data_IF_978763317112
#
_entry.id   IF_978763317112
#
_cell.length_a   1.000
_cell.length_b   1.000
_cell.length_c   1.000
_cell.angle_alpha   90.00
_cell.angle_beta   90.00
_cell.angle_gamma   90.00
#
_symmetry.space_group_name_H-M   'P 1'
#
loop_
_entity.id
_entity.type
_entity.pdbx_description
1 polymer ?
#
# COMPACT_ATOMS: atom_id res chain seq x y z
N UNK A 1 52.86 4.52 -9.14
CA UNK A 1 52.66 5.57 -9.12
C UNK A 1 52.17 5.24 -7.10
N UNK A 2 53.31 6.05 -6.36
CA UNK A 2 52.97 5.88 -4.79
C UNK A 2 51.21 5.99 -4.11
N UNK A 3 50.54 7.23 -4.92
CA UNK A 3 49.43 7.39 -4.82
C UNK A 3 48.34 6.15 -4.83
N UNK A 4 48.56 5.46 -5.84
CA UNK A 4 48.12 4.07 -6.37
C UNK A 4 47.83 3.33 -4.86
N UNK A 5 49.04 3.17 -4.81
CA UNK A 5 49.54 2.05 -3.71
C UNK A 5 49.06 2.29 -2.54
N UNK A 6 49.23 3.25 -1.72
CA UNK A 6 48.73 4.05 -0.76
C UNK A 6 47.22 3.61 -0.74
N UNK A 7 46.47 4.23 -1.70
CA UNK A 7 44.56 3.92 -1.85
C UNK A 7 44.52 2.48 -1.72
N UNK A 8 44.89 1.64 -2.60
CA UNK A 8 44.71 0.37 -2.40
C UNK A 8 45.34 -0.50 -0.76
N UNK A 9 46.36 -0.26 -0.07
CA UNK A 9 46.35 -0.29 0.79
C UNK A 9 45.09 0.35 1.66
N UNK A 10 45.23 1.10 1.80
CA UNK A 10 43.81 2.22 2.42
C UNK A 10 42.60 1.45 2.37
N UNK A 11 42.20 0.36 1.23
CA UNK A 11 40.79 -0.21 0.79
C UNK A 11 41.05 -1.31 1.18
N UNK A 12 42.29 -1.85 1.49
CA UNK A 12 42.24 -3.79 2.10
C UNK A 12 42.49 -3.58 3.28
N UNK A 13 42.94 -2.30 4.21
CA UNK A 13 42.40 -2.22 5.42
C UNK A 13 41.11 -1.79 5.66
N UNK A 14 40.87 -1.07 5.46
CA UNK A 14 39.09 -1.00 5.13
C UNK A 14 38.42 -2.36 4.83
N UNK A 15 38.61 -2.93 3.93
CA UNK A 15 38.34 -4.10 3.53
C UNK A 15 38.41 -5.11 5.03
N UNK A 16 39.60 -5.19 5.32
CA UNK A 16 39.72 -5.87 6.51
C UNK A 16 39.19 -5.35 7.90
N UNK A 17 39.16 -4.32 8.20
CA UNK A 17 38.53 -3.51 9.26
C UNK A 17 36.99 -3.77 9.34
N UNK A 18 35.97 -3.65 7.90
CA UNK A 18 34.64 -4.33 7.91
C UNK A 18 34.66 -5.45 8.30
N UNK A 19 35.38 -6.47 7.95
CA UNK A 19 35.15 -7.92 8.05
C UNK A 19 35.45 -8.43 9.75
N UNK A 20 36.12 -7.58 10.36
CA UNK A 20 36.42 -7.67 11.97
C UNK A 20 35.29 -6.84 12.61
N UNK A 21 34.74 -6.10 11.97
CA UNK A 21 33.40 -5.47 12.60
C UNK A 21 32.58 -5.60 13.07
N UNK A 22 31.90 -6.90 12.49
CA UNK A 22 30.28 -7.63 13.17
C UNK A 22 30.99 -8.47 14.43
N UNK A 23 30.33 -7.52 15.83
CA UNK A 23 29.03 -7.28 15.80
C UNK A 23 28.59 -6.74 17.26
N UNK A 24 28.26 -5.18 16.58
CA UNK A 24 27.36 -4.37 17.04
C UNK A 24 26.02 -4.08 16.41
N UNK A 25 25.62 -4.65 16.33
CA UNK A 25 24.10 -4.67 15.19
C UNK A 25 23.23 -5.74 15.80
N UNK A 26 22.77 -5.48 17.32
CA UNK A 26 21.38 -6.93 17.93
C UNK A 26 20.61 -6.46 16.73
N UNK A 27 20.66 -6.80 15.62
CA UNK A 27 19.33 -7.26 14.96
C UNK A 27 19.36 -8.59 14.14
N UNK A 28 18.47 -8.98 14.36
CA UNK A 28 17.86 -10.85 14.00
C UNK A 28 18.26 -10.73 12.12
N UNK A 29 19.41 -11.84 12.40
CA UNK A 29 19.85 -12.26 11.62
C UNK A 29 19.21 -13.06 10.80
N UNK A 30 18.59 -13.00 9.36
CA UNK A 30 18.17 -13.62 8.56
C UNK A 30 19.25 -13.18 7.04
N UNK A 31 19.82 -14.55 6.43
CA UNK A 31 20.43 -13.94 5.23
C UNK A 31 20.56 -15.34 4.94
N UNK A 32 20.00 -16.03 3.80
CA UNK A 32 20.10 -16.58 2.34
C UNK A 32 21.80 -17.52 2.67
N UNK A 33 21.70 -19.08 2.32
CA UNK A 33 22.56 -19.74 1.75
C UNK A 33 23.17 -19.68 0.55
N UNK A 34 24.27 -20.14 0.28
CA UNK A 34 25.14 -20.76 -0.24
C UNK A 34 26.48 -21.05 0.06
N UNK A 35 26.40 -22.34 0.64
CA UNK A 35 28.02 -22.96 0.75
C UNK A 35 27.76 -23.91 2.00
N UNK A 36 27.88 -25.31 1.55
CA UNK A 36 27.32 -26.56 2.39
C UNK A 36 27.29 -26.46 3.86
N UNK A 37 26.46 -26.34 4.91
CA UNK A 37 26.13 -26.84 5.85
C UNK A 37 26.34 -26.49 7.14
N UNK A 38 27.21 -24.84 6.95
CA UNK A 38 27.36 -23.95 8.38
C UNK A 38 26.79 -23.28 9.54
N UNK A 39 25.12 -23.94 9.28
CA UNK A 39 24.08 -23.58 9.75
C UNK A 39 23.22 -24.50 10.54
N UNK A 40 23.81 -26.06 10.96
CA UNK A 40 23.36 -27.14 11.10
C UNK A 40 23.52 -26.50 13.18
N UNK A 41 21.85 -26.22 13.51
CA UNK A 41 22.04 -25.81 15.22
C UNK A 41 22.34 -27.01 15.31
N UNK A 42 22.93 -26.62 16.39
CA UNK A 42 23.98 -27.22 17.56
C UNK A 42 22.70 -27.97 18.32
N UNK A 43 22.67 -28.95 18.93
CA UNK A 43 21.70 -30.04 19.60
C UNK A 43 21.18 -29.13 21.06
N UNK A 44 21.89 -28.23 21.67
CA UNK A 44 21.69 -27.36 22.50
C UNK A 44 20.40 -26.28 22.13
N UNK A 45 21.06 -25.73 20.40
CA UNK A 45 20.13 -24.64 20.11
C UNK A 45 18.75 -25.01 20.15
N UNK A 46 18.94 -26.56 18.89
CA UNK A 46 17.49 -27.01 18.96
C UNK A 46 16.52 -27.60 20.36
N UNK A 47 17.13 -27.77 21.31
CA UNK A 47 16.88 -28.12 22.54
C UNK A 47 16.22 -27.03 23.53
N UNK A 48 16.73 -25.52 23.23
CA UNK A 48 16.77 -24.21 23.90
C UNK A 48 15.69 -23.84 22.77
N UNK A 49 15.86 -23.85 21.58
CA UNK A 49 14.35 -23.64 20.78
C UNK A 49 12.66 -24.64 20.67
N UNK A 50 13.21 -25.77 20.94
CA UNK A 50 12.27 -26.71 21.71
C UNK A 50 11.75 -26.21 22.48
N UNK A 51 12.41 -26.10 23.96
CA UNK A 51 11.76 -25.34 24.97
C UNK A 51 11.45 -23.98 24.96
N UNK A 52 11.67 -23.05 24.20
CA UNK A 52 10.84 -21.78 23.77
C UNK A 52 9.99 -22.15 22.81
N UNK A 53 9.76 -23.18 22.50
CA UNK A 53 8.72 -23.25 21.28
C UNK A 53 7.27 -23.93 22.20
N UNK A 54 7.01 -22.85 22.85
CA UNK A 54 5.71 -23.14 23.22
C UNK A 54 5.07 -23.44 22.06
N UNK A 55 4.11 -24.67 21.90
CA UNK A 55 3.02 -24.45 20.88
C UNK A 55 1.76 -23.89 21.51
N UNK A 56 2.57 -22.23 21.00
CA UNK A 56 1.45 -21.24 20.94
C UNK A 56 0.85 -22.13 19.87
N UNK A 57 -1.01 -22.58 20.55
CA UNK A 57 -2.01 -23.07 19.44
C UNK A 57 -1.96 -21.52 18.60
N UNK A 58 -3.18 -22.02 18.00
CA UNK A 58 -3.92 -20.46 16.92
C UNK A 58 -4.09 -20.13 18.36
N UNK A 59 -3.64 -19.32 19.34
CA UNK A 59 -4.00 -17.78 20.02
C UNK A 59 -4.61 -17.64 19.24
N UNK A 60 -6.18 -16.63 19.03
CA UNK A 60 -6.13 -15.83 17.86
C UNK A 60 -6.01 -14.39 18.40
N UNK A 61 -5.12 -13.60 17.28
CA UNK A 61 -4.18 -12.60 17.74
C UNK A 61 -5.37 -11.27 18.64
N UNK A 62 -6.47 -11.52 18.38
CA UNK A 62 -7.16 -11.06 19.46
C UNK A 62 -8.36 -11.77 20.09
N UNK A 63 -8.82 -11.81 21.52
CA UNK A 63 -9.51 -12.55 22.02
C UNK A 63 -10.77 -12.56 20.90
N UNK A 64 -11.85 -13.90 20.82
CA UNK A 64 -12.51 -14.30 20.48
C UNK A 64 -13.40 -13.16 20.47
N UNK A 65 -14.41 -12.58 19.74
CA UNK A 65 -15.20 -11.29 19.91
C UNK A 65 -16.73 -12.36 20.07
N UNK A 66 -17.42 -11.72 21.29
CA UNK A 66 -18.91 -12.87 21.86
C UNK A 66 -19.52 -12.79 20.45
N UNK A 67 -19.26 -12.07 19.59
CA UNK A 67 -20.35 -11.47 17.82
C UNK A 67 -19.69 -12.51 16.88
N UNK A 68 -18.19 -12.51 16.64
CA UNK A 68 -17.66 -13.00 15.52
C UNK A 68 -18.43 -14.16 14.98
N UNK A 69 -18.30 -15.81 16.29
CA UNK A 69 -17.98 -16.99 15.69
C UNK A 69 -19.86 -17.58 15.37
N UNK A 70 -20.68 -16.74 15.38
CA UNK A 70 -21.86 -16.69 15.32
C UNK A 70 -22.86 -15.93 13.96
N UNK A 71 -21.96 -15.50 13.00
CA UNK A 71 -22.22 -14.17 11.86
C UNK A 71 -22.44 -15.78 10.94
N UNK A 72 -23.74 -16.12 10.75
CA UNK A 72 -24.23 -16.99 9.29
C UNK A 72 -23.86 -15.78 7.99
N UNK A 73 -22.69 -16.68 7.19
CA UNK A 73 -22.31 -15.99 6.19
C UNK A 73 -23.33 -16.14 5.10
N UNK A 74 -23.62 -15.00 5.03
CA UNK A 74 -24.38 -14.79 3.74
C UNK A 74 -24.08 -14.81 2.62
N UNK A 75 -24.55 -16.25 2.37
CA UNK A 75 -23.49 -16.55 0.78
C UNK A 75 -24.65 -15.29 -0.39
N UNK A 76 -24.22 -15.24 -1.53
CA UNK A 76 -24.57 -14.62 -2.52
C UNK A 76 -24.33 -14.77 -3.67
N UNK A 77 -25.83 -15.67 -4.27
CA UNK A 77 -25.51 -16.28 -5.59
C UNK A 77 -25.83 -15.54 -6.36
N UNK A 78 -26.43 -14.94 -6.62
CA UNK A 78 -26.50 -13.61 -7.86
C UNK A 78 -26.47 -11.75 -7.82
N UNK A 79 -26.27 -11.35 -8.47
CA UNK A 79 -26.06 -9.69 -8.33
C UNK A 79 -26.48 -9.01 -9.74
N UNK A 80 -27.81 -8.49 -9.40
CA UNK A 80 -28.50 -7.85 -10.24
C UNK A 80 -28.38 -5.99 -10.28
N UNK A 81 -27.41 -5.23 -10.37
CA UNK A 81 -27.58 -4.25 -10.50
C UNK A 81 -27.28 -4.06 -8.42
N UNK A 82 -28.40 -3.10 -8.29
CA UNK A 82 -28.59 -2.77 -7.34
C UNK A 82 -29.05 -3.73 -5.89
N UNK A 83 -29.45 -5.09 -6.98
CA UNK A 83 -29.98 -6.00 -5.78
C UNK A 83 -29.19 -7.17 -5.72
N UNK A 84 -28.92 -7.81 -4.91
CA UNK A 84 -28.55 -9.29 -4.72
C UNK A 84 -29.77 -10.73 -4.27
N UNK A 85 -29.28 -11.70 -4.94
CA UNK A 85 -30.11 -12.66 -4.47
C UNK A 85 -29.15 -13.70 -3.17
N UNK A 86 -29.76 -13.89 -2.19
CA UNK A 86 -28.96 -14.16 -1.23
C UNK A 86 -29.17 -16.24 -1.18
N UNK A 87 -28.65 -16.81 -1.34
CA UNK A 87 -28.73 -18.37 -0.94
C UNK A 87 -29.65 -18.71 0.31
N UNK A 88 -30.22 -19.95 0.27
CA UNK A 88 -30.74 -20.21 1.75
C UNK A 88 -31.74 -21.27 1.44
N UNK A 89 -32.67 -21.67 2.46
CA UNK A 89 -34.11 -22.92 1.87
C UNK A 89 -34.62 -22.19 0.74
N UNK A 90 -34.52 -20.55 0.76
CA UNK A 90 -35.63 -19.84 0.12
C UNK A 90 -35.09 -18.49 0.01
N UNK A 91 -34.92 -18.33 -1.83
CA UNK A 91 -34.02 -17.37 -2.80
C UNK A 91 -34.92 -16.20 -2.21
N UNK A 92 -33.86 -15.11 -1.67
CA UNK A 92 -34.26 -14.31 -1.06
C UNK A 92 -33.22 -12.64 -1.69
N UNK A 93 -34.95 -12.27 -2.41
CA UNK A 93 -34.07 -10.85 -3.32
C UNK A 93 -33.93 -9.65 -1.88
N UNK A 94 -32.49 -9.18 -2.04
CA UNK A 94 -32.51 -8.04 -1.11
C UNK A 94 -32.14 -6.30 -1.92
N UNK A 95 -32.38 -5.13 -1.18
CA UNK A 95 -31.54 -3.97 -1.79
C UNK A 95 -29.98 -4.22 -1.61
N UNK A 96 -28.83 -3.93 -1.72
CA UNK A 96 -27.85 -4.05 -2.06
C UNK A 96 -27.31 -2.29 -1.94
N UNK A 97 -26.56 -2.07 -0.12
CA UNK A 97 -26.24 -0.90 0.23
C UNK A 97 -24.87 -1.32 0.75
N UNK A 98 -24.30 -2.66 0.36
CA UNK A 98 -22.84 -2.74 1.27
C UNK A 98 -22.17 -3.26 -0.09
N UNK A 99 -22.30 -3.02 -1.37
CA UNK A 99 -20.81 -3.11 -2.40
C UNK A 99 -20.63 -1.48 -2.63
N UNK A 100 -19.44 -1.43 -3.23
CA UNK A 100 -18.60 -0.65 -3.58
C UNK A 100 -18.50 -0.14 -4.74
N UNK A 101 -19.49 -1.21 -5.92
CA UNK A 101 -19.84 -1.22 -7.31
C UNK A 101 -20.46 0.18 -7.79
N UNK A 102 -19.96 1.33 -7.13
CA UNK A 102 -20.60 2.37 -7.22
C UNK A 102 -21.07 3.02 -8.98
N UNK A 103 -20.17 2.70 -9.96
CA UNK A 103 -20.58 3.31 -11.44
C UNK A 103 -21.77 1.50 -11.50
N UNK A 104 -21.70 0.44 -11.17
CA UNK A 104 -23.14 -0.31 -11.70
C UNK A 104 -21.89 -1.14 -12.71
N UNK A 105 -20.87 -1.38 -12.55
CA UNK A 105 -20.37 -1.84 -14.01
C UNK A 105 -20.14 -3.67 -13.86
N UNK A 106 -20.40 -4.30 -12.93
CA UNK A 106 -20.11 -5.44 -12.48
C UNK A 106 -21.08 -6.44 -12.79
N UNK A 107 -22.60 -5.64 -13.08
CA UNK A 107 -23.57 -6.05 -14.12
C UNK A 107 -24.33 -5.48 -15.18
N UNK A 108 -24.54 -6.34 -15.76
CA UNK A 108 -24.85 -6.01 -17.41
C UNK A 108 -26.75 -5.54 -17.71
N UNK A 109 -27.09 -5.01 -15.95
CA UNK A 109 -28.52 -4.77 -16.04
C UNK A 109 -28.97 -3.46 -16.87
N UNK A 110 -27.62 -2.71 -17.13
CA UNK A 110 -28.41 -1.38 -18.14
C UNK A 110 -28.39 -1.82 -19.61
N UNK A 111 -28.18 -3.11 -19.98
CA UNK A 111 -28.37 -3.48 -21.46
C UNK A 111 -26.76 -3.14 -22.29
N UNK A 112 -25.92 -2.68 -21.59
CA UNK A 112 -23.96 -3.02 -21.94
C UNK A 112 -23.57 -4.14 -21.08
N UNK A 113 -23.07 -5.04 -21.82
CA UNK A 113 -22.31 -6.39 -21.88
C UNK A 113 -21.43 -5.90 -22.55
N UNK A 114 -20.79 -4.32 -22.52
CA UNK A 114 -19.20 -4.56 -23.03
C UNK A 114 -18.44 -4.75 -22.60
N UNK A 115 -18.34 -4.94 -21.21
CA UNK A 115 -17.39 -5.09 -19.98
C UNK A 115 -17.03 -6.86 -20.20
N UNK A 116 -18.53 -7.73 -20.10
CA UNK A 116 -18.87 -9.38 -19.85
C UNK A 116 -18.13 -9.69 -21.16
N UNK A 117 -18.24 -9.00 -22.54
CA UNK A 117 -17.89 -9.39 -23.62
C UNK A 117 -16.59 -9.05 -24.29
N UNK A 118 -15.95 -7.83 -23.84
CA UNK A 118 -14.49 -7.92 -23.75
C UNK A 118 -13.78 -8.66 -22.74
N UNK A 119 -14.18 -9.20 -21.41
CA UNK A 119 -13.66 -10.68 -20.53
C UNK A 119 -13.50 -11.41 -21.72
N UNK A 120 -14.80 -11.71 -22.23
CA UNK A 120 -14.68 -13.39 -23.08
C UNK A 120 -13.82 -13.49 -24.25
N UNK A 121 -13.42 -12.23 -24.67
CA UNK A 121 -12.31 -11.93 -25.54
C UNK A 121 -11.23 -12.01 -25.34
N UNK A 122 -11.12 -11.30 -24.29
CA UNK A 122 -9.16 -11.48 -23.49
C UNK A 122 -9.36 -13.06 -22.99
N UNK A 123 -9.92 -13.47 -22.59
CA UNK A 123 -10.13 -15.09 -22.04
C UNK A 123 -10.04 -16.43 -23.42
N UNK A 124 -10.11 -15.80 -24.56
CA UNK A 124 -10.06 -16.33 -25.98
C UNK A 124 -9.02 -15.94 -26.50
N UNK A 125 -8.53 -14.99 -26.53
CA UNK A 125 -7.11 -14.58 -26.67
C UNK A 125 -5.73 -14.47 -25.87
N UNK A 126 -5.80 -14.49 -24.42
CA UNK A 126 -4.25 -14.73 -23.43
C UNK A 126 -5.09 -15.77 -22.75
N UNK A 127 -6.08 -16.59 -22.49
CA UNK A 127 -6.36 -18.04 -21.40
C UNK A 127 -6.64 -17.26 -20.39
N UNK A 128 -6.53 -17.84 -19.20
CA UNK A 128 -6.79 -17.70 -18.08
C UNK A 128 -5.93 -17.03 -17.50
N UNK A 129 -4.89 -16.48 -17.54
CA UNK A 129 -3.45 -15.78 -17.49
C UNK A 129 -2.23 -16.20 -17.15
N UNK A 130 -1.37 -15.11 -17.08
CA UNK A 130 0.00 -14.82 -18.04
C UNK A 130 1.00 -15.94 -16.72
N UNK A 131 0.50 -16.95 -15.46
CA UNK A 131 1.56 -17.54 -14.96
C UNK A 131 2.77 -17.16 -14.31
N UNK A 132 3.12 -16.37 -14.45
CA UNK A 132 4.30 -15.68 -14.42
C UNK A 132 4.50 -14.16 -14.11
N UNK A 133 5.34 -13.35 -12.97
CA UNK A 133 5.78 -12.87 -12.52
C UNK A 133 6.07 -11.48 -13.62
N UNK A 134 5.51 -10.07 -13.23
CA UNK A 134 5.77 -9.21 -14.37
C UNK A 134 7.27 -8.65 -14.96
N UNK A 135 7.99 -9.21 -14.04
CA UNK A 135 9.60 -8.78 -13.88
C UNK A 135 10.33 -10.05 -15.01
N UNK A 136 9.41 -11.08 -15.14
CA UNK A 136 10.03 -12.10 -16.08
C UNK A 136 9.08 -12.49 -17.41
N UNK A 137 8.40 -13.81 -17.44
CA UNK A 137 7.65 -13.92 -18.54
C UNK A 137 6.01 -13.29 -18.65
N UNK A 138 5.52 -12.80 -17.56
CA UNK A 138 4.03 -12.67 -16.99
C UNK A 138 3.79 -11.41 -17.36
N UNK A 139 3.93 -10.31 -18.39
CA UNK A 139 3.69 -9.21 -18.97
C UNK A 139 3.46 -9.62 -20.46
N UNK A 140 2.13 -9.94 -20.50
CA UNK A 140 1.44 -9.62 -21.59
C UNK A 140 0.95 -8.19 -22.72
N UNK A 141 0.60 -8.18 -23.52
CA UNK A 141 -0.04 -6.55 -24.44
C UNK A 141 -0.80 -5.69 -23.56
N UNK A 142 -1.98 -6.43 -22.81
CA UNK A 142 -3.44 -6.53 -22.13
C UNK A 142 -2.74 -5.54 -20.65
N UNK A 143 -1.98 -6.29 -20.09
CA UNK A 143 -1.42 -5.26 -18.95
C UNK A 143 -0.87 -4.03 -19.47
N UNK A 144 0.04 -3.61 -20.37
CA UNK A 144 1.18 -2.72 -21.37
C UNK A 144 -0.14 -1.93 -21.36
N UNK A 145 -0.98 -1.92 -22.15
CA UNK A 145 -2.69 -1.24 -22.35
C UNK A 145 -3.29 -0.77 -21.69
N UNK A 146 -3.22 -1.47 -20.17
CA UNK A 146 -3.85 -0.79 -19.48
C UNK A 146 -3.02 -0.01 -18.45
N UNK A 147 -2.02 0.06 -18.25
CA UNK A 147 -0.87 0.68 -18.05
C UNK A 147 -1.22 2.52 -18.81
N UNK A 148 -1.12 1.87 -19.80
CA UNK A 148 -1.13 3.53 -20.84
C UNK A 148 -2.55 3.90 -20.93
N UNK A 149 -2.97 3.32 -20.61
CA UNK A 149 -4.59 3.70 -20.45
C UNK A 149 -5.00 4.51 -19.32
N UNK A 150 -4.42 3.89 -17.80
CA UNK A 150 -4.56 3.94 -16.95
C UNK A 150 -4.23 5.63 -16.44
N UNK A 151 -2.80 5.45 -17.08
CA UNK A 151 -1.72 7.00 -17.02
C UNK A 151 -2.40 8.00 -17.77
N UNK A 152 -2.71 7.73 -18.95
CA UNK A 152 -3.50 8.46 -20.12
C UNK A 152 -4.90 9.40 -19.18
N UNK A 153 -5.92 7.94 -18.75
CA UNK A 153 -6.56 8.93 -18.10
C UNK A 153 -6.32 9.59 -16.77
N UNK A 154 -5.47 9.39 -15.99
CA UNK A 154 -5.16 9.37 -14.64
C UNK A 154 -4.42 11.23 -15.08
N UNK A 155 -3.67 11.41 -16.28
CA UNK A 155 -2.82 12.56 -16.93
C UNK A 155 -1.68 12.20 -15.94
N UNK A 156 -1.54 11.19 -15.53
CA UNK A 156 0.52 10.46 -15.49
C UNK A 156 1.28 10.52 -16.12
N UNK A 157 2.40 10.49 -15.95
CA UNK A 157 3.57 9.93 -16.69
C UNK A 157 3.48 8.35 -17.11
N UNK A 158 3.52 7.76 -16.50
CA UNK A 158 3.20 6.03 -16.50
C UNK A 158 2.36 5.89 -15.24
N UNK A 159 1.98 4.59 -15.29
CA UNK A 159 0.97 3.89 -14.21
C UNK A 159 2.18 2.31 -14.06
N UNK A 160 1.72 1.97 -12.97
CA UNK A 160 2.38 0.54 -12.59
C UNK A 160 1.56 -0.24 -12.62
N UNK A 161 1.10 -1.12 -12.45
CA UNK A 161 -0.22 -2.37 -12.61
C UNK A 161 0.29 -3.56 -11.36
N UNK A 162 -0.53 -3.70 -10.24
CA UNK A 162 -0.31 -4.38 -9.45
C UNK A 162 -2.03 -5.88 -9.23
N UNK A 163 -1.69 -6.92 -9.14
CA UNK A 163 -2.91 -7.96 -8.66
C UNK A 163 -4.14 -7.66 -8.48
N UNK A 164 -4.07 -6.87 -7.13
CA UNK A 164 -4.76 -6.38 -6.40
C UNK A 164 -4.65 -5.02 -5.60
N UNK A 165 -6.11 -3.43 -5.31
CA UNK A 165 -5.36 -2.56 -4.95
C UNK A 165 -4.49 -2.90 -3.27
N UNK A 166 -5.24 -3.96 -2.67
CA UNK A 166 -4.62 -3.91 -1.07
C UNK A 166 -2.78 -3.98 -1.18
N UNK A 167 -2.40 -5.33 -1.83
CA UNK A 167 -0.95 -5.46 -2.43
C UNK A 167 -0.62 -3.78 -2.85
N UNK A 168 -0.86 -3.45 -4.12
CA UNK A 168 -0.74 -2.07 -4.33
C UNK A 168 -0.26 -0.86 -3.53
N UNK A 169 -1.56 -0.65 -2.57
CA UNK A 169 -1.25 0.21 -1.55
C UNK A 169 -0.09 -0.26 -0.24
N UNK A 170 -0.18 -1.51 0.08
CA UNK A 170 0.74 -1.88 0.82
C UNK A 170 2.51 -1.82 0.18
N UNK A 171 2.01 -2.81 -1.04
CA UNK A 171 3.78 -1.85 -1.71
C UNK A 171 3.67 -0.51 -2.21
N UNK A 172 3.19 0.72 -2.01
CA UNK A 172 3.72 1.57 -2.99
C UNK A 172 3.98 1.87 -1.93
N UNK A 173 3.76 2.26 -0.43
CA UNK A 173 4.06 2.78 0.76
C UNK A 173 5.58 2.37 1.13
N UNK A 174 5.66 1.19 1.29
CA UNK A 174 6.63 0.70 1.37
C UNK A 174 7.93 0.72 0.58
N UNK A 175 7.89 0.87 -0.43
CA UNK A 175 8.74 1.20 -1.96
C UNK A 175 9.30 2.28 -1.36
N UNK A 176 8.16 3.66 -1.18
CA UNK A 176 8.76 4.91 -1.13
C UNK A 176 9.19 5.01 0.13
N UNK A 177 9.01 4.60 1.29
CA UNK A 177 9.22 4.96 2.65
C UNK A 177 9.67 3.91 3.18
N UNK A 178 11.42 4.15 3.72
CA UNK A 178 12.18 3.06 4.40
C UNK A 178 12.56 3.48 5.76
N UNK A 179 13.22 2.61 6.58
CA UNK A 179 13.96 3.44 7.91
C UNK A 179 14.73 4.37 7.84
N UNK A 180 14.45 5.24 8.77
CA UNK A 180 15.23 6.76 8.40
C UNK A 180 14.33 7.74 8.33
N UNK A 181 13.20 7.62 7.18
CA UNK A 181 12.74 8.10 6.61
C UNK A 181 11.16 8.70 7.46
N UNK A 182 10.15 9.86 7.57
CA UNK A 182 8.93 10.35 8.33
C UNK A 182 7.88 10.06 7.68
N UNK A 183 6.91 9.60 8.49
CA UNK A 183 5.44 9.31 7.59
C UNK A 183 4.08 10.29 8.71
N UNK A 184 3.82 10.93 8.40
CA UNK A 184 2.68 11.24 9.25
C UNK A 184 1.32 10.92 8.30
N UNK A 185 0.90 10.39 9.32
CA UNK A 185 -0.34 9.15 8.96
C UNK A 185 -1.54 9.93 9.74
N UNK A 186 -3.14 9.45 8.75
CA UNK A 186 -4.37 9.79 9.41
C UNK A 186 -4.68 8.78 9.94
N UNK A 187 -5.21 8.66 11.22
CA UNK A 187 -5.31 7.45 12.25
C UNK A 187 -6.45 6.35 11.57
N UNK A 188 -7.17 7.22 10.41
CA UNK A 188 -8.46 6.03 10.11
C UNK A 188 -8.20 5.99 8.24
N UNK A 189 -6.89 5.70 8.01
CA UNK A 189 -6.59 4.80 7.07
C UNK A 189 -6.91 3.33 7.57
N UNK A 190 -7.45 3.25 6.02
CA UNK A 190 -7.59 1.53 5.95
C UNK A 190 -6.67 0.14 5.92
N UNK A 191 -6.74 -0.71 5.96
CA UNK A 191 -6.09 -1.96 6.48
C UNK A 191 -4.96 -2.26 5.52
N UNK A 192 -4.28 -1.90 3.94
CA UNK A 192 -3.74 -2.12 3.33
C UNK A 192 -2.73 -0.84 3.26
N UNK A 193 -3.25 0.36 3.45
CA UNK A 193 -2.35 1.36 3.39
C UNK A 193 -1.88 1.24 4.88
N UNK A 194 -2.45 0.63 6.20
CA UNK A 194 -1.57 0.96 7.43
C UNK A 194 -0.43 -0.25 7.42
N UNK A 195 -0.61 -1.52 6.80
CA UNK A 195 -0.20 -2.64 6.11
C UNK A 195 1.26 -2.29 5.80
N UNK A 196 1.26 -1.28 4.41
CA UNK A 196 2.42 -0.87 4.20
C UNK A 196 3.41 0.82 5.06
N UNK A 197 2.53 1.35 5.77
CA UNK A 197 3.14 2.01 6.55
C UNK A 197 4.02 0.99 7.59
N UNK A 198 3.50 -0.40 8.11
CA UNK A 198 4.46 -1.00 8.91
C UNK A 198 5.14 -1.82 8.50
N UNK A 199 5.47 -1.58 6.95
CA UNK A 199 6.19 -2.67 6.35
C UNK A 199 7.57 -1.47 5.56
N UNK A 200 6.99 -0.37 5.49
CA UNK A 200 8.26 0.72 5.43
C UNK A 200 9.06 0.94 6.35
N UNK A 201 8.69 0.63 7.78
CA UNK A 201 9.76 0.53 9.42
C UNK A 201 9.92 1.88 8.99
N UNK A 202 9.65 3.29 8.80
CA UNK A 202 9.79 4.42 8.56
C UNK A 202 9.60 4.99 9.88
N UNK A 203 9.82 6.06 11.26
CA UNK A 203 9.12 6.29 11.94
C UNK A 203 7.41 6.76 11.79
N UNK A 204 7.00 6.98 12.27
CA UNK A 204 5.41 6.97 12.28
C UNK A 204 4.88 8.08 13.10
N UNK A 205 4.01 8.61 13.07
CA UNK A 205 3.50 9.56 13.56
C UNK A 205 1.95 9.87 13.29
N UNK A 206 1.33 9.73 13.83
CA UNK A 206 -0.34 9.81 13.51
C UNK A 206 -1.22 11.10 14.04
N UNK A 207 -1.87 11.69 12.94
CA UNK A 207 -2.46 12.67 13.14
C UNK A 207 -4.21 12.62 13.02
N UNK A 208 -5.33 13.07 14.18
CA UNK A 208 -6.35 12.28 14.30
C UNK A 208 -6.90 12.71 13.11
N UNK A 209 -8.26 11.50 12.80
CA UNK A 209 -8.88 11.73 11.44
C UNK A 209 -9.10 13.29 10.98
N UNK A 210 -8.90 13.39 10.00
CA UNK A 210 -9.17 14.69 9.18
C UNK A 210 -9.11 16.03 9.68
N UNK A 211 -8.58 16.22 11.16
CA UNK A 211 -8.17 16.93 12.08
C UNK A 211 -6.62 17.87 11.50
N UNK A 212 -6.76 19.00 10.64
CA UNK A 212 -6.06 19.86 10.34
C UNK A 212 -5.24 20.55 11.24
N UNK A 213 -5.65 21.06 12.34
CA UNK A 213 -5.36 21.43 13.71
C UNK A 213 -4.09 20.51 14.48
N UNK A 214 -4.34 19.48 13.89
CA UNK A 214 -3.71 18.15 15.21
C UNK A 214 -2.41 17.99 13.77
N UNK A 215 -2.55 17.60 12.87
CA UNK A 215 -1.77 17.91 11.63
C UNK A 215 -0.70 18.83 11.72
N UNK A 216 -0.92 20.07 11.94
CA UNK A 216 -0.58 21.69 11.71
C UNK A 216 0.80 21.55 12.96
N UNK A 217 0.02 20.98 14.06
CA UNK A 217 0.35 21.27 15.33
C UNK A 217 1.77 20.09 15.71
N UNK A 218 1.67 18.46 14.75
CA UNK A 218 2.43 17.58 14.58
C UNK A 218 4.21 18.05 14.00
N UNK A 219 3.63 18.70 12.71
CA UNK A 219 4.43 19.15 11.42
C UNK A 219 5.06 20.76 12.36
N UNK A 220 4.47 21.44 12.93
CA UNK A 220 5.54 22.39 13.72
C UNK A 220 6.23 21.81 14.78
N UNK A 221 5.99 20.96 15.62
CA UNK A 221 7.06 20.11 16.89
C UNK A 221 8.14 19.43 15.96
N UNK A 222 8.20 19.45 14.18
CA UNK A 222 8.98 18.06 13.70
C UNK A 222 9.79 18.70 13.26
N UNK A 223 9.26 20.43 12.88
CA UNK A 223 10.15 21.17 12.20
C UNK A 223 11.53 21.86 13.07
N UNK A 224 10.47 22.20 14.18
CA UNK A 224 10.96 22.33 15.55
C UNK A 224 12.53 21.26 16.06
N UNK A 225 12.14 20.31 15.80
CA UNK A 225 12.77 19.55 16.38
C UNK A 225 14.13 19.03 15.39
N UNK A 226 13.84 19.10 14.20
CA UNK A 226 14.56 19.21 12.77
C UNK A 226 15.96 20.79 12.99
N UNK A 227 15.45 21.32 12.95
CA UNK A 227 15.68 22.71 13.58
C UNK A 227 17.32 22.68 14.13
N UNK A 228 16.63 21.79 15.69
CA UNK A 228 17.41 21.55 16.74
C UNK A 228 18.52 20.22 16.47
N UNK A 229 18.49 19.47 16.35
CA UNK A 229 19.32 18.36 15.41
C UNK A 229 19.79 19.09 14.32
N UNK A 230 19.98 20.22 13.79
CA UNK A 230 20.54 20.86 12.49
C UNK A 230 20.32 19.92 11.29
N UNK A 231 19.11 19.53 11.13
CA UNK A 231 18.71 18.21 9.83
C UNK A 231 18.23 19.01 8.91
N UNK A 232 18.56 19.01 7.68
CA UNK A 232 18.22 19.53 6.49
C UNK A 232 16.90 18.68 5.97
N UNK A 233 16.07 19.53 5.36
CA UNK A 233 14.76 18.78 4.28
C UNK A 233 15.36 17.48 3.35
N UNK A 234 17.00 17.68 3.05
CA UNK A 234 17.21 16.56 2.09
C UNK A 234 17.93 15.41 2.83
N UNK A 235 18.18 15.34 4.57
CA UNK A 235 18.81 14.39 5.28
C UNK A 235 17.63 13.32 5.27
N UNK A 236 16.43 13.40 5.06
CA UNK A 236 14.92 12.96 5.73
C UNK A 236 13.93 13.08 4.56
N UNK A 237 13.34 12.12 4.07
CA UNK A 237 12.14 11.63 3.24
C UNK A 237 11.12 12.09 4.63
N UNK A 238 10.37 13.05 4.06
CA UNK A 238 8.99 13.15 5.04
C UNK A 238 7.80 13.25 3.65
N UNK A 239 6.85 12.33 4.18
CA UNK A 239 5.43 11.95 3.90
C UNK A 239 4.45 12.09 4.54
N UNK A 240 3.39 12.69 4.05
CA UNK A 240 1.93 12.40 4.52
C UNK A 240 1.23 11.73 3.86
N UNK A 241 0.62 10.61 4.63
CA UNK A 241 -0.04 9.52 3.92
C UNK A 241 -1.79 9.62 4.68
N UNK A 242 -2.66 9.54 3.55
CA UNK A 242 -4.35 10.12 3.42
C UNK A 242 -5.07 8.71 2.61
N UNK A 243 -6.27 8.58 2.78
CA UNK A 243 -7.10 8.54 1.48
C UNK A 243 -8.07 9.47 1.23
N UNK A 244 -7.91 9.65 -0.20
CA UNK A 244 -8.96 10.59 -0.77
C UNK A 244 -10.59 10.86 -0.55
N UNK A 245 -10.92 9.30 -0.59
CA UNK A 245 -11.97 9.40 0.11
C UNK A 245 -12.13 8.21 1.43
N UNK A 246 -11.97 8.23 2.29
CA UNK A 246 -11.85 7.35 3.80
C UNK A 246 -12.79 6.31 3.81
N UNK A 247 -12.32 4.95 3.19
CA UNK A 247 -13.09 3.77 3.97
C UNK A 247 -14.21 3.93 4.62
N UNK A 248 -13.86 4.01 6.10
CA UNK A 248 -14.12 3.84 7.01
C UNK A 248 -15.37 4.81 7.44
N UNK A 249 -14.77 6.07 7.00
CA UNK A 249 -16.22 7.36 7.48
C UNK A 249 -16.65 7.67 6.41
N UNK A 250 -16.35 7.56 4.80
CA UNK A 250 -16.74 8.15 4.03
C UNK A 250 -16.51 9.78 3.71
N UNK A 251 -15.65 10.03 4.46
CA UNK A 251 -15.25 11.78 4.44
C UNK A 251 -14.48 11.75 3.27
N UNK A 252 -13.99 13.18 2.86
CA UNK A 252 -13.23 13.18 1.89
C UNK A 252 -11.85 14.30 2.78
N UNK A 253 -10.68 13.60 2.64
CA UNK A 253 -9.46 14.28 3.08
C UNK A 253 -9.83 16.08 2.92
N UNK A 254 -9.25 16.72 3.97
CA UNK A 254 -9.34 18.21 2.98
C UNK A 254 -7.80 18.56 2.74
N UNK A 255 -7.66 18.14 1.22
CA UNK A 255 -6.43 18.07 0.26
C UNK A 255 -5.81 19.39 0.13
N UNK A 256 -7.31 20.37 0.54
CA UNK A 256 -7.06 22.04 0.12
C UNK A 256 -5.70 22.34 1.55
N UNK A 257 -6.72 21.95 2.40
CA UNK A 257 -5.34 22.72 3.85
C UNK A 257 -4.19 21.24 3.84
N UNK A 258 -4.11 19.79 3.62
CA UNK A 258 -3.34 19.49 3.66
C UNK A 258 -1.86 19.33 2.51
N UNK A 259 -2.29 20.51 1.34
CA UNK A 259 -1.21 21.19 0.48
C UNK A 259 -0.94 22.34 0.56
N UNK A 260 -1.23 23.01 1.31
CA UNK A 260 -0.65 24.64 2.11
C UNK A 260 0.35 23.75 3.06
N UNK A 261 -0.21 22.64 4.07
CA UNK A 261 0.53 22.09 5.24
C UNK A 261 2.00 21.48 4.60
N UNK A 262 1.36 20.90 3.46
CA UNK A 262 2.46 19.68 2.76
C UNK A 262 3.90 21.00 2.14
N UNK A 263 3.19 21.99 1.56
CA UNK A 263 4.16 23.08 0.93
C UNK A 263 4.84 23.76 1.89
N UNK A 264 4.27 24.04 2.97
CA UNK A 264 4.57 25.12 3.90
C UNK A 264 6.25 24.24 4.70
N UNK A 265 5.88 22.80 5.03
CA UNK A 265 7.04 21.93 6.15
C UNK A 265 7.72 20.97 5.18
N UNK A 266 7.87 21.15 3.59
CA UNK A 266 8.20 20.53 2.87
C UNK A 266 8.36 18.97 2.80
N UNK A 267 7.07 18.52 3.21
CA UNK A 267 6.59 17.29 2.69
C UNK A 267 5.90 16.34 1.54
N UNK A 268 6.13 15.55 0.96
CA UNK A 268 5.60 14.52 0.17
C UNK A 268 4.39 14.50 0.75
N UNK A 269 3.22 13.85 -0.39
CA UNK A 269 2.21 13.00 -0.27
C UNK A 269 1.87 11.66 -0.79
N UNK A 270 1.73 10.58 0.03
CA UNK A 270 1.17 9.73 -0.84
C UNK A 270 -0.33 9.44 -0.51
N UNK A 271 -1.40 9.28 -1.24
CA UNK A 271 -2.67 9.24 -1.79
C UNK A 271 -3.36 8.03 -2.01
N UNK A 272 -4.08 7.55 -1.17
CA UNK A 272 -5.01 6.54 -1.71
C UNK A 272 -6.24 6.77 -2.64
N UNK A 273 -6.35 6.92 -3.37
CA UNK A 273 -8.12 7.25 -4.60
C UNK A 273 -8.62 5.66 -4.62
N UNK A 274 -8.24 4.66 -4.04
CA UNK A 274 -8.86 3.53 -4.12
C UNK A 274 -10.56 3.83 -4.72
N UNK A 275 -11.48 4.31 -3.47
CA UNK A 275 -12.97 4.42 -3.02
C UNK A 275 -13.25 5.76 -3.66
N UNK A 276 -12.34 6.89 -4.45
CA UNK A 276 -12.62 8.31 -5.24
C UNK A 276 -12.44 8.05 -6.13
N UNK A 277 -11.61 6.80 -6.83
CA UNK A 277 -11.37 6.54 -8.42
C UNK A 277 -12.86 6.25 -9.18
N UNK A 278 -13.05 7.19 -10.45
CA UNK A 278 -14.43 6.99 -10.86
C UNK A 278 -15.51 7.67 -10.77
N UNK A 279 -15.54 8.09 -9.26
CA UNK A 279 -16.72 8.74 -8.90
C UNK A 279 -16.53 10.13 -8.63
N UNK A 280 -15.44 10.74 -8.27
CA UNK A 280 -15.24 11.77 -8.33
C UNK A 280 -14.37 12.84 -8.66
N UNK A 281 -14.35 13.82 -8.93
CA UNK A 281 -14.32 15.02 -10.24
C UNK A 281 -14.76 15.29 -11.18
N UNK A 282 -14.82 15.77 -12.29
CA UNK A 282 -15.39 16.37 -12.99
C UNK A 282 -15.33 15.19 -14.06
N UNK A 283 -14.35 14.12 -14.19
CA UNK A 283 -14.25 13.19 -15.35
C UNK A 283 -14.15 11.96 -14.81
N UNK A 284 -14.42 11.69 -13.24
CA UNK A 284 -14.05 10.60 -12.40
C UNK A 284 -12.30 10.22 -12.12
N UNK A 285 -11.57 11.50 -12.26
CA UNK A 285 -10.24 10.99 -11.84
C UNK A 285 -9.83 10.46 -10.12
N UNK A 286 -11.00 11.21 -9.28
CA UNK A 286 -10.44 10.89 -7.95
C UNK A 286 -10.59 12.36 -7.01
N UNK A 287 -10.39 11.94 -5.90
CA UNK A 287 -10.53 13.27 -5.11
C UNK A 287 -9.57 14.55 -5.78
N UNK A 288 -8.23 14.09 -5.82
CA UNK A 288 -7.33 15.27 -6.42
C UNK A 288 -8.09 16.46 -7.28
N UNK A 289 -8.65 15.58 -8.38
CA UNK A 289 -9.50 16.06 -9.18
C UNK A 289 -10.44 17.04 -8.98
N UNK A 290 -11.47 16.65 -8.12
CA UNK A 290 -12.52 17.47 -7.31
C UNK A 290 -12.19 18.52 -6.81
N UNK A 291 -10.60 18.63 -6.17
CA UNK A 291 -9.77 19.68 -5.40
C UNK A 291 -8.97 20.17 -6.20
N UNK A 292 -9.38 20.31 -7.54
CA UNK A 292 -8.36 20.63 -9.05
C UNK A 292 -7.04 20.95 -8.52
N UNK A 293 -6.29 19.53 -8.18
CA UNK A 293 -5.09 18.99 -7.82
C UNK A 293 -4.56 18.16 -9.04
N UNK A 294 -3.16 17.91 -8.96
CA UNK A 294 -2.53 16.66 -10.41
C UNK A 294 -1.84 15.87 -9.29
N UNK A 295 -2.10 14.60 -9.63
CA UNK A 295 -1.14 13.51 -9.91
C UNK A 295 0.41 14.04 -9.90
N UNK A 296 1.21 13.39 -9.54
CA UNK A 296 2.89 14.09 -9.86
C UNK A 296 3.26 15.45 -9.32
N UNK A 297 2.01 16.15 -9.26
CA UNK A 297 2.73 17.81 -8.96
C UNK A 297 2.34 18.26 -7.73
N UNK A 298 0.94 17.77 -7.45
CA UNK A 298 0.09 18.08 -6.13
C UNK A 298 0.15 16.38 -4.93
N UNK A 299 0.53 15.49 -5.51
CA UNK A 299 0.96 14.48 -4.60
C UNK A 299 1.77 13.47 -5.50
N UNK A 300 2.73 13.18 -4.68
CA UNK A 300 3.72 12.41 -5.32
C UNK A 300 3.73 11.21 -5.38
N UNK A 301 2.76 10.38 -4.83
CA UNK A 301 2.60 9.13 -5.09
C UNK A 301 0.74 8.82 -4.93
N UNK A 302 0.39 8.43 -6.02
CA UNK A 302 -1.31 8.19 -5.94
C UNK A 302 -1.25 6.77 -6.48
N UNK A 303 -2.06 5.96 -5.41
CA UNK A 303 -2.45 4.77 -5.81
C UNK A 303 -4.28 4.64 -5.82
N UNK A 304 -4.30 3.46 -6.65
CA UNK A 304 -5.27 3.85 -7.47
C UNK A 304 -6.19 1.88 -7.41
N UNK A 305 -7.35 1.73 -6.98
CA UNK A 305 -8.06 0.47 -6.77
C UNK A 305 -9.02 0.29 -8.13
N UNK A 306 -8.92 -0.48 -8.75
CA UNK A 306 -10.03 -1.02 -10.19
C UNK A 306 -10.55 -1.80 -9.48
N UNK A 307 -11.27 -2.27 -8.33
CA UNK A 307 -12.55 -3.39 -7.73
C UNK A 307 -13.01 -2.45 -6.85
N UNK A 308 -13.45 -1.32 -6.58
CA UNK A 308 -14.63 -0.46 -6.12
C UNK A 308 -15.50 -0.07 -7.33
N UNK A 309 -15.24 1.26 -8.02
CA UNK A 309 -15.88 2.24 -9.02
C UNK A 309 -15.96 1.33 -10.08
N UNK A 310 -15.04 0.76 -10.65
CA UNK A 310 -14.68 0.01 -12.06
C UNK A 310 -15.04 -1.65 -12.10
#
# INVERSE_FOLDING_TARGET
>A
DPVHLLVETMLLLFVVYLIFRKDTQKGYKTTTAEKGNEYALTEREKDELLREWKKRGREPLAPPSSSDDNEEKMIVEEVHGATLILAGKEKKSVLNFCTFDFLGLACDDDGDDSVKAQSKEALTTYGCGSCGPRGFYGTIDAHLRLEEAMASFLKTDAAILYSDAASASTSAVAAFAKRGDLLIVDESIYEPLRTGVTLSRATVKHFRHNDMDHLENILKHQAEMDSKLHRKNADRRKFIVVEGLYKHSGTLANLTKIMDLKRKFSYRLIIDESHSFGTLGPTGRGALEHFQLKPMYDAEVVIVGLEQSL
#
